data_IF_776071689661
#
_entry.id   IF_776071689661
#
_cell.length_a   1.000
_cell.length_b   1.000
_cell.length_c   1.000
_cell.angle_alpha   90.00
_cell.angle_beta   90.00
_cell.angle_gamma   90.00
#
_symmetry.space_group_name_H-M   'P 1'
#
loop_
_entity.id
_entity.type
_entity.pdbx_description
1 polymer ?
#
# COMPACT_ATOMS: atom_id res chain seq x y z
N UNK A 1 -79.29 86.96 15.86
CA UNK A 1 -78.98 87.50 17.24
C UNK A 1 -77.59 86.84 18.24
N UNK A 2 -76.93 87.14 18.17
CA UNK A 2 -75.37 87.08 19.12
C UNK A 2 -74.72 85.92 18.51
N UNK A 3 -73.61 86.61 18.16
CA UNK A 3 -72.19 86.67 18.44
C UNK A 3 -71.60 86.07 19.33
N UNK A 4 -69.95 85.95 19.10
CA UNK A 4 -68.48 85.60 19.58
C UNK A 4 -67.96 84.83 19.78
N UNK A 5 -66.54 84.65 18.80
CA UNK A 5 -65.47 84.19 18.97
C UNK A 5 -64.80 83.23 20.68
N UNK A 6 -64.50 82.35 20.09
CA UNK A 6 -62.58 81.76 20.71
C UNK A 6 -61.95 80.59 19.84
N UNK A 7 -60.70 80.94 19.80
CA UNK A 7 -59.48 80.21 19.64
C UNK A 7 -59.69 78.80 19.16
N UNK A 8 -58.47 78.91 17.98
CA UNK A 8 -57.27 78.80 17.39
C UNK A 8 -56.65 77.95 19.13
N UNK A 9 -56.23 76.30 18.50
CA UNK A 9 -55.36 75.47 19.12
C UNK A 9 -54.81 74.93 17.78
N UNK A 10 -53.50 74.92 17.08
CA UNK A 10 -53.42 74.10 16.49
C UNK A 10 -52.48 72.69 17.01
N UNK A 11 -52.95 71.55 16.92
CA UNK A 11 -52.83 70.69 16.57
C UNK A 11 -51.95 69.78 15.61
N UNK A 12 -50.45 69.92 15.63
CA UNK A 12 -49.41 68.93 14.04
C UNK A 12 -50.13 67.55 14.53
N UNK A 13 -50.91 66.68 13.84
CA UNK A 13 -51.28 65.42 14.09
C UNK A 13 -50.29 65.09 12.79
N UNK A 14 -49.41 64.88 12.67
CA UNK A 14 -48.42 64.17 11.45
C UNK A 14 -49.23 62.65 11.43
N UNK A 15 -49.79 62.77 9.69
CA UNK A 15 -50.34 61.21 9.38
C UNK A 15 -49.01 60.75 8.61
N UNK A 16 -49.08 59.96 9.63
CA UNK A 16 -47.49 58.60 9.51
C UNK A 16 -48.30 57.43 8.51
N UNK A 17 -48.13 57.27 7.10
CA UNK A 17 -48.07 56.50 6.31
C UNK A 17 -47.08 55.52 6.26
N UNK A 18 -47.39 54.74 7.45
CA UNK A 18 -46.63 53.48 7.44
C UNK A 18 -47.24 52.67 5.58
N UNK A 19 -46.32 53.23 5.11
CA UNK A 19 -46.35 51.99 3.81
C UNK A 19 -45.78 51.21 4.40
N UNK A 20 -46.11 49.65 4.99
CA UNK A 20 -45.33 48.23 5.32
C UNK A 20 -45.24 47.94 3.85
N UNK A 21 -44.41 48.19 3.98
CA UNK A 21 -43.40 47.32 2.28
C UNK A 21 -43.21 46.21 2.92
N UNK A 22 -44.20 44.65 3.36
CA UNK A 22 -43.08 43.28 3.08
C UNK A 22 -42.86 43.74 2.02
N UNK A 23 -41.08 43.58 1.86
CA UNK A 23 -40.35 43.00 0.77
C UNK A 23 -40.70 41.31 1.61
N UNK A 24 -41.94 40.39 0.84
CA UNK A 24 -41.95 39.09 1.10
C UNK A 24 -40.54 38.47 0.94
N UNK A 25 -39.80 38.50 1.78
CA UNK A 25 -38.65 37.36 1.86
C UNK A 25 -38.66 36.15 1.38
N UNK A 26 -39.02 35.62 -0.01
CA UNK A 26 -39.45 34.28 -0.11
C UNK A 26 -39.45 33.09 0.55
N UNK A 27 -38.30 33.21 1.54
CA UNK A 27 -38.28 32.04 2.38
C UNK A 27 -39.04 32.24 3.93
N UNK A 28 -39.70 33.33 3.98
CA UNK A 28 -40.48 33.15 5.39
C UNK A 28 -42.41 32.93 4.60
N UNK A 29 -42.39 32.18 4.92
CA UNK A 29 -43.83 31.50 4.30
C UNK A 29 -44.53 30.95 5.59
N UNK A 30 -44.86 31.49 6.45
CA UNK A 30 -45.79 31.44 7.38
C UNK A 30 -46.45 29.97 7.98
N UNK A 31 -46.38 29.03 6.46
CA UNK A 31 -47.25 27.76 6.92
C UNK A 31 -45.56 26.60 6.93
N UNK A 32 -44.54 26.96 6.57
CA UNK A 32 -43.26 26.15 6.77
C UNK A 32 -42.95 25.20 8.21
N UNK A 33 -42.95 24.22 8.54
CA UNK A 33 -42.97 23.59 9.19
C UNK A 33 -41.67 23.92 10.05
N UNK A 34 -41.51 24.23 11.38
CA UNK A 34 -40.64 23.90 11.89
C UNK A 34 -39.79 23.27 11.94
N UNK A 35 -38.18 23.59 12.28
CA UNK A 35 -36.74 22.47 11.55
C UNK A 35 -36.84 21.43 12.78
N UNK A 36 -36.75 20.13 11.98
CA UNK A 36 -37.02 18.59 13.33
C UNK A 36 -35.14 19.06 14.17
N UNK A 37 -35.49 18.41 15.55
CA UNK A 37 -34.71 18.04 15.93
C UNK A 37 -34.48 16.66 16.32
N UNK A 38 -33.12 17.01 17.60
CA UNK A 38 -33.15 15.30 18.01
C UNK A 38 -32.67 14.05 17.41
N UNK A 39 -32.33 14.07 15.70
CA UNK A 39 -32.03 13.21 15.24
C UNK A 39 -31.10 12.36 15.60
N UNK A 40 -31.17 11.11 16.18
CA UNK A 40 -30.07 10.05 16.22
C UNK A 40 -29.96 9.22 15.07
N UNK A 41 -29.20 8.68 14.69
CA UNK A 41 -28.50 7.56 13.58
C UNK A 41 -27.90 6.84 14.45
N UNK A 42 -28.33 5.51 14.99
CA UNK A 42 -28.10 4.07 15.41
C UNK A 42 -27.80 3.22 14.32
N UNK A 43 -26.37 2.24 14.24
CA UNK A 43 -26.11 1.55 13.33
C UNK A 43 -26.64 0.10 13.43
N UNK A 44 -27.31 -0.36 12.48
CA UNK A 44 -27.79 -1.98 12.85
C UNK A 44 -26.86 -2.72 11.94
N UNK A 45 -27.23 -3.93 11.60
CA UNK A 45 -26.17 -4.87 10.79
C UNK A 45 -26.30 -4.70 9.28
N UNK A 46 -27.21 -4.67 8.91
CA UNK A 46 -27.88 -4.02 7.41
C UNK A 46 -28.44 -3.11 6.95
N UNK A 47 -28.76 -2.32 8.08
CA UNK A 47 -28.90 -0.97 7.83
C UNK A 47 -29.13 -0.11 9.23
N UNK A 48 -29.30 0.99 8.75
CA UNK A 48 -29.50 2.12 9.30
C UNK A 48 -30.39 2.83 10.05
N UNK A 49 -31.33 3.03 11.96
CA UNK A 49 -32.25 2.93 12.44
C UNK A 49 -32.16 4.88 12.41
N UNK A 50 -33.16 5.90 12.24
CA UNK A 50 -33.26 6.74 12.14
C UNK A 50 -34.35 6.68 12.81
N UNK A 51 -34.11 7.86 13.95
CA UNK A 51 -35.65 8.60 14.99
C UNK A 51 -34.64 10.20 14.97
N UNK A 52 -36.11 11.19 15.07
CA UNK A 52 -36.22 12.41 15.47
C UNK A 52 -37.54 12.91 16.59
N UNK A 53 -37.31 13.92 16.90
CA UNK A 53 -38.55 14.64 17.84
C UNK A 53 -39.50 15.04 16.66
N UNK A 54 -40.80 14.56 16.64
CA UNK A 54 -41.85 14.97 16.20
C UNK A 54 -42.31 16.50 16.03
N UNK A 55 -42.37 16.42 14.60
CA UNK A 55 -42.42 18.35 14.48
C UNK A 55 -43.94 18.15 14.61
N UNK A 56 -44.83 19.25 15.36
CA UNK A 56 -46.22 19.45 15.66
C UNK A 56 -47.12 19.73 14.12
N UNK A 57 -46.64 20.55 13.29
CA UNK A 57 -46.98 21.49 11.92
C UNK A 57 -46.95 20.20 10.70
N UNK A 58 -45.53 18.89 11.12
CA UNK A 58 -45.49 18.45 10.11
C UNK A 58 -46.25 17.14 9.99
N UNK A 59 -46.92 17.33 8.62
CA UNK A 59 -47.66 16.56 8.05
C UNK A 59 -46.98 15.09 7.42
N UNK A 60 -45.88 15.17 6.64
CA UNK A 60 -44.72 14.20 7.10
C UNK A 60 -43.10 14.38 6.59
N UNK A 61 -42.49 13.96 6.50
CA UNK A 61 -40.96 13.98 6.44
C UNK A 61 -40.15 13.73 4.97
N UNK A 62 -39.10 13.88 4.68
CA UNK A 62 -38.54 13.42 4.28
C UNK A 62 -36.90 13.58 4.68
N UNK A 63 -36.07 11.52 3.89
CA UNK A 63 -34.99 12.02 4.41
C UNK A 63 -33.96 11.57 3.40
N UNK A 64 -32.87 12.42 3.44
CA UNK A 64 -31.89 12.58 2.40
C UNK A 64 -30.62 11.88 3.13
N UNK A 65 -29.62 10.50 2.07
CA UNK A 65 -28.29 10.41 2.44
C UNK A 65 -27.76 10.47 1.63
N UNK A 66 -26.57 11.43 2.40
CA UNK A 66 -25.66 12.35 1.27
C UNK A 66 -26.18 13.23 0.74
N UNK A 67 -26.51 12.81 -0.91
CA UNK A 67 -27.31 13.90 -1.68
C UNK A 67 -28.22 13.37 -2.53
N UNK A 68 -29.10 11.84 -1.53
CA UNK A 68 -29.40 11.41 -2.08
C UNK A 68 -30.98 11.39 -1.60
N UNK A 69 -32.20 11.49 -2.17
CA UNK A 69 -33.73 11.21 -1.37
C UNK A 69 -33.77 9.67 -1.34
N UNK A 70 -33.85 9.13 0.19
CA UNK A 70 -33.84 7.97 0.61
C UNK A 70 -34.99 7.43 0.79
N UNK A 71 -36.62 8.22 1.83
CA UNK A 71 -37.36 7.88 1.74
C UNK A 71 -38.48 9.71 1.51
N UNK A 72 -39.65 9.85 1.35
CA UNK A 72 -40.65 10.87 1.62
C UNK A 72 -41.84 10.54 2.31
N UNK A 73 -42.69 11.77 2.34
CA UNK A 73 -43.94 11.03 2.55
C UNK A 73 -44.28 10.29 4.04
N UNK A 74 -42.94 10.26 4.93
CA UNK A 74 -43.25 9.77 6.18
C UNK A 74 -44.03 10.07 7.06
N UNK A 75 -44.68 9.29 8.20
CA UNK A 75 -45.52 10.06 8.55
C UNK A 75 -45.33 9.81 10.34
N UNK A 76 -44.33 8.76 10.16
CA UNK A 76 -44.11 8.74 11.48
C UNK A 76 -42.62 9.40 11.56
N UNK A 77 -41.99 9.21 13.14
CA UNK A 77 -40.51 10.38 13.19
C UNK A 77 -39.40 9.77 13.15
N UNK A 78 -39.41 8.36 12.13
CA UNK A 78 -38.70 7.22 12.65
C UNK A 78 -38.56 7.07 11.04
N UNK A 79 -37.43 6.35 10.42
CA UNK A 79 -37.39 5.73 9.40
C UNK A 79 -36.54 4.46 8.95
N UNK A 80 -36.25 3.29 8.82
CA UNK A 80 -35.22 2.28 8.65
C UNK A 80 -34.59 2.20 7.04
N UNK A 81 -33.26 2.99 7.23
CA UNK A 81 -32.34 2.46 5.80
C UNK A 81 -31.78 1.05 5.41
N UNK A 82 -32.99 0.32 5.18
CA UNK A 82 -32.26 -1.29 4.84
C UNK A 82 -31.44 -1.41 4.16
N UNK A 83 -30.95 -0.13 3.01
CA UNK A 83 -29.89 -0.12 2.18
C UNK A 83 -28.65 0.72 2.74
N UNK A 84 -28.15 0.97 3.75
CA UNK A 84 -27.37 2.14 4.59
C UNK A 84 -25.85 1.80 3.69
N UNK A 85 -25.07 2.69 3.70
CA UNK A 85 -23.92 1.99 3.20
C UNK A 85 -22.84 1.72 4.68
N UNK A 86 -21.66 1.15 4.21
CA UNK A 86 -20.78 0.59 4.78
C UNK A 86 -19.65 1.52 5.40
N UNK A 87 -20.38 3.45 4.89
CA UNK A 87 -19.39 4.34 5.07
C UNK A 87 -20.09 4.93 6.24
N UNK A 88 -19.55 5.61 6.61
CA UNK A 88 -20.08 6.84 7.50
C UNK A 88 -20.80 7.80 7.01
N UNK A 89 -22.07 8.49 6.45
CA UNK A 89 -22.58 8.91 6.08
C UNK A 89 -23.77 9.76 6.95
N UNK A 90 -23.59 10.97 5.81
CA UNK A 90 -24.27 11.99 6.93
C UNK A 90 -26.30 11.90 6.45
N UNK A 91 -27.26 11.83 7.22
CA UNK A 91 -28.21 11.47 7.43
C UNK A 91 -29.64 12.79 7.29
N UNK A 92 -29.77 13.71 6.62
CA UNK A 92 -30.73 14.80 7.02
C UNK A 92 -32.15 14.63 6.63
N UNK A 93 -33.10 15.02 8.21
CA UNK A 93 -34.25 14.79 8.07
C UNK A 93 -34.77 16.59 8.09
N UNK A 94 -36.14 16.38 6.74
CA UNK A 94 -36.65 17.59 6.66
C UNK A 94 -38.00 16.94 7.30
N UNK A 95 -38.90 18.46 7.81
CA UNK A 95 -40.15 18.02 8.07
C UNK A 95 -41.10 18.88 6.52
N UNK A 96 -42.33 18.01 6.31
CA UNK A 96 -43.37 18.71 5.24
C UNK A 96 -44.39 19.17 5.70
N UNK A 97 -45.25 19.88 5.59
CA UNK A 97 -46.29 20.29 6.19
C UNK A 97 -47.54 19.56 4.96
N UNK A 98 -48.69 20.06 5.41
CA UNK A 98 -49.80 19.67 4.74
C UNK A 98 -50.49 19.95 2.86
N UNK A 99 -49.43 21.33 3.04
CA UNK A 99 -49.58 22.34 1.84
C UNK A 99 -48.21 22.06 1.07
N UNK A 100 -47.54 20.70 1.69
CA UNK A 100 -46.45 20.39 0.69
C UNK A 100 -45.13 21.45 1.29
N UNK A 101 -44.99 22.23 1.88
CA UNK A 101 -44.04 23.09 2.28
C UNK A 101 -43.07 22.28 3.18
N UNK A 102 -41.80 22.44 2.51
CA UNK A 102 -40.45 22.10 3.62
C UNK A 102 -40.10 22.92 4.48
N UNK A 103 -39.28 22.19 5.66
CA UNK A 103 -38.78 23.28 6.51
C UNK A 103 -37.64 23.74 6.07
N UNK A 104 -37.09 24.78 7.04
CA UNK A 104 -36.51 25.63 6.38
C UNK A 104 -34.90 25.05 6.47
N UNK A 105 -34.42 24.17 7.55
CA UNK A 105 -33.29 23.70 7.77
C UNK A 105 -33.72 21.27 7.81
N UNK A 106 -32.74 21.61 8.26
CA UNK A 106 -32.88 19.74 8.68
C UNK A 106 -32.31 19.40 9.83
N UNK A 107 -32.61 18.32 10.85
CA UNK A 107 -31.80 17.93 11.68
C UNK A 107 -30.78 16.93 11.03
N UNK A 108 -29.62 16.57 10.96
CA UNK A 108 -28.49 15.92 10.57
C UNK A 108 -27.98 15.28 11.22
N UNK A 109 -27.66 13.39 11.18
CA UNK A 109 -26.24 13.20 12.12
C UNK A 109 -25.74 12.22 10.72
N UNK A 110 -24.86 11.33 11.43
CA UNK A 110 -24.17 10.38 10.71
C UNK A 110 -23.96 9.04 11.11
N UNK A 111 -24.32 8.15 10.29
CA UNK A 111 -24.35 6.60 10.85
C UNK A 111 -23.79 5.76 9.83
N UNK A 112 -23.30 4.30 9.79
CA UNK A 112 -23.18 3.44 8.61
C UNK A 112 -24.03 1.98 9.03
N UNK A 113 -24.28 0.72 8.15
CA UNK A 113 -24.31 -0.36 8.90
C UNK A 113 -23.41 -0.95 9.41
N UNK A 114 -23.30 -1.21 10.15
CA UNK A 114 -22.40 -2.50 11.17
C UNK A 114 -21.84 -3.42 10.11
N UNK A 115 -20.97 -4.86 10.70
CA UNK A 115 -21.11 -5.94 9.98
C UNK A 115 -21.73 -6.91 10.46
N UNK A 116 -22.91 -7.30 9.82
CA UNK A 116 -23.94 -8.23 10.06
C UNK A 116 -23.75 -9.93 10.66
N UNK A 117 -24.09 -10.15 11.82
CA UNK A 117 -23.52 -11.18 12.43
C UNK A 117 -23.78 -12.67 11.31
N UNK A 118 -22.59 -13.14 11.51
CA UNK A 118 -22.42 -14.01 10.46
C UNK A 118 -21.97 -13.99 9.48
N UNK A 119 -21.60 -13.11 9.05
CA UNK A 119 -21.20 -12.18 7.41
C UNK A 119 -19.90 -12.34 7.74
N UNK A 120 -19.04 -13.63 6.80
CA UNK A 120 -17.76 -12.83 6.67
C UNK A 120 -17.38 -12.16 5.90
N UNK A 121 -16.31 -11.67 6.15
CA UNK A 121 -15.83 -10.81 5.05
C UNK A 121 -15.58 -11.29 3.53
N UNK A 122 -15.63 -10.24 2.93
CA UNK A 122 -15.55 -10.50 1.32
C UNK A 122 -13.41 -10.57 1.46
N UNK A 123 -13.09 -11.67 0.40
CA UNK A 123 -11.37 -11.32 -0.04
C UNK A 123 -11.16 -9.92 -0.67
N UNK A 124 -9.75 -9.63 -0.10
CA UNK A 124 -9.09 -8.43 -0.67
C UNK A 124 -9.48 -8.74 -1.87
N UNK A 125 -8.36 -7.36 -2.76
CA UNK A 125 -7.48 -8.04 -4.03
C UNK A 125 -6.51 -7.14 -3.78
N UNK A 126 -4.58 -7.78 -3.93
CA UNK A 126 -3.80 -7.77 -3.55
C UNK A 126 -2.79 -7.74 -4.85
N UNK A 127 -1.46 -6.76 -4.31
CA UNK A 127 -0.41 -6.72 -4.97
C UNK A 127 0.67 -6.93 -4.41
N UNK A 128 1.76 -7.65 -4.69
CA UNK A 128 3.46 -7.59 -4.02
C UNK A 128 4.01 -6.96 -5.40
N UNK A 129 5.32 -6.60 -4.27
CA UNK A 129 6.47 -5.83 -5.24
C UNK A 129 7.24 -7.09 -5.72
N UNK A 130 7.39 -6.68 -7.00
CA UNK A 130 8.64 -7.83 -7.47
C UNK A 130 9.43 -6.92 -8.05
N UNK A 131 10.35 -7.74 -6.95
CA UNK A 131 12.29 -7.30 -6.89
C UNK A 131 12.18 -5.86 -6.78
N UNK A 132 11.55 -5.29 -6.55
CA UNK A 132 12.00 -3.45 -6.75
C UNK A 132 12.55 -3.22 -5.71
N UNK A 133 12.59 -3.85 -4.20
CA UNK A 133 13.25 -3.38 -3.27
C UNK A 133 14.19 -4.40 -3.17
N UNK A 134 15.54 -4.49 -2.66
CA UNK A 134 16.14 -5.89 -2.36
C UNK A 134 15.90 -5.88 -0.79
N UNK A 135 15.71 -4.78 0.35
CA UNK A 135 15.72 -5.25 1.54
C UNK A 135 14.36 -6.18 1.47
N UNK A 136 13.33 -5.96 1.07
CA UNK A 136 12.01 -6.58 1.36
C UNK A 136 11.04 -6.54 0.00
N UNK A 137 10.08 -7.41 0.21
CA UNK A 137 8.85 -7.69 -0.77
C UNK A 137 7.62 -6.88 0.31
N UNK A 138 6.34 -5.71 -0.74
CA UNK A 138 5.22 -5.01 -0.06
C UNK A 138 4.56 -5.44 -0.62
N UNK A 139 3.46 -5.70 0.21
CA UNK A 139 2.18 -6.00 -0.01
C UNK A 139 1.12 -5.57 0.20
N UNK A 140 0.12 -4.67 -0.77
CA UNK A 140 -0.57 -3.87 -0.59
C UNK A 140 -2.05 -4.48 -0.99
N UNK A 141 -2.88 -3.73 -0.50
CA UNK A 141 -4.20 -4.37 -0.77
C UNK A 141 -5.40 -3.04 -0.91
N UNK A 142 -6.49 -3.66 -1.35
CA UNK A 142 -7.96 -2.97 -1.20
C UNK A 142 -9.16 -3.83 -1.25
N UNK A 143 -10.22 -3.04 -0.70
CA UNK A 143 -11.54 -3.96 -0.71
C UNK A 143 -11.34 -4.57 0.91
N UNK A 144 -11.75 -5.84 0.79
CA UNK A 144 -12.13 -6.75 1.95
C UNK A 144 -13.33 -6.54 2.95
N UNK A 145 -14.47 -5.88 2.08
CA UNK A 145 -15.90 -5.54 2.56
C UNK A 145 -15.68 -6.59 3.42
N UNK A 146 -16.46 -5.46 5.06
CA UNK A 146 -16.66 -5.97 6.31
C UNK A 146 -15.09 -6.69 6.68
N UNK A 147 -14.42 -6.34 6.48
CA UNK A 147 -12.84 -6.60 7.24
C UNK A 147 -12.75 -5.97 8.45
N UNK A 148 -12.01 -6.36 9.50
CA UNK A 148 -11.82 -5.03 10.69
C UNK A 148 -10.34 -5.77 10.63
N UNK A 149 -9.39 -7.10 10.45
CA UNK A 149 -7.97 -7.17 10.12
C UNK A 149 -7.81 -8.20 8.88
N UNK A 150 -6.69 -8.92 8.68
CA UNK A 150 -6.44 -9.03 7.33
C UNK A 150 -5.13 -10.42 8.18
N UNK A 151 -5.01 -11.75 7.85
CA UNK A 151 -4.02 -12.64 7.69
C UNK A 151 -3.78 -12.78 6.69
N UNK A 152 -2.15 -12.50 6.58
CA UNK A 152 -0.93 -12.56 5.69
C UNK A 152 -0.55 -14.10 5.47
N UNK A 153 -0.28 -14.62 4.54
CA UNK A 153 0.48 -15.94 4.17
C UNK A 153 1.63 -15.65 3.28
N UNK A 154 2.53 -16.16 3.03
CA UNK A 154 3.64 -16.57 2.05
C UNK A 154 4.26 -18.23 1.87
N UNK A 155 4.07 -18.11 0.96
CA UNK A 155 3.92 -19.72 0.23
C UNK A 155 3.35 -20.65 1.38
N UNK A 156 2.04 -20.76 1.70
CA UNK A 156 1.20 -21.14 2.55
C UNK A 156 1.71 -21.14 4.26
N UNK A 157 2.64 -20.24 4.33
CA UNK A 157 3.00 -19.98 6.00
C UNK A 157 2.28 -18.66 6.24
N UNK A 158 1.68 -18.80 7.76
CA UNK A 158 1.19 -17.31 8.09
C UNK A 158 2.53 -17.07 8.98
N UNK A 159 2.07 -15.29 8.15
CA UNK A 159 3.41 -14.39 8.82
C UNK A 159 2.93 -13.16 9.28
N UNK A 160 1.55 -12.83 9.24
CA UNK A 160 0.85 -11.96 9.84
C UNK A 160 -0.36 -11.92 10.35
N UNK A 161 -1.18 -12.20 11.63
CA UNK A 161 -1.91 -12.52 11.65
C UNK A 161 -3.32 -10.98 12.55
N UNK A 162 -4.28 -10.93 12.28
CA UNK A 162 -5.14 -9.77 12.63
C UNK A 162 -4.41 -8.67 12.29
N UNK A 163 -3.85 -8.69 11.33
CA UNK A 163 -2.87 -6.76 10.37
C UNK A 163 -4.05 -6.51 10.78
N UNK A 164 -3.96 -5.11 11.49
CA UNK A 164 -4.38 -3.72 10.58
C UNK A 164 -4.10 -2.61 10.09
N UNK A 165 -4.61 -2.38 8.82
CA UNK A 165 -3.74 -2.03 7.80
C UNK A 165 -4.05 -2.08 5.93
N UNK A 166 -3.36 -1.72 5.08
CA UNK A 166 -3.68 -2.11 3.85
C UNK A 166 -2.77 -1.96 3.25
N UNK A 167 -1.44 -2.40 4.13
CA UNK A 167 0.21 -2.64 3.51
C UNK A 167 0.56 -2.93 4.33
N UNK A 168 1.18 -4.30 3.98
CA UNK A 168 2.33 -5.08 4.78
C UNK A 168 3.66 -5.53 4.15
N UNK A 169 4.40 -4.97 4.88
CA UNK A 169 5.93 -4.94 4.51
C UNK A 169 7.06 -6.34 4.93
N UNK A 170 7.30 -7.34 4.15
CA UNK A 170 8.20 -8.64 4.69
C UNK A 170 8.95 -8.25 4.31
N UNK A 171 9.88 -8.39 5.38
CA UNK A 171 11.85 -8.27 5.54
C UNK A 171 12.51 -9.65 5.39
N UNK A 172 11.84 -10.64 5.32
CA UNK A 172 12.15 -12.02 5.25
C UNK A 172 12.10 -12.71 3.79
N UNK A 173 11.10 -11.46 3.24
CA UNK A 173 11.26 -12.23 1.37
C UNK A 173 12.02 -12.63 0.67
N UNK A 174 11.87 -14.01 0.13
CA UNK A 174 12.66 -14.77 -0.55
C UNK A 174 12.99 -13.35 -2.08
N UNK A 175 14.48 -13.94 -2.55
CA UNK A 175 14.76 -13.09 -3.95
C UNK A 175 14.08 -13.88 -5.19
N UNK A 176 13.82 -14.97 -5.16
CA UNK A 176 12.62 -15.72 -5.70
C UNK A 176 11.26 -15.60 -5.84
N UNK A 177 9.96 -15.66 -6.65
CA UNK A 177 8.85 -15.05 -6.57
C UNK A 177 8.39 -16.37 -5.73
N UNK A 178 7.60 -15.70 -4.81
CA UNK A 178 6.96 -16.67 -3.92
C UNK A 178 5.12 -15.93 -4.20
N UNK A 179 4.63 -17.24 -3.38
CA UNK A 179 3.06 -16.35 -3.90
C UNK A 179 2.57 -16.13 -2.37
N UNK A 180 2.27 -14.48 -2.24
CA UNK A 180 1.41 -14.00 -1.33
C UNK A 180 -0.16 -14.81 -1.16
N UNK A 181 -0.58 -14.72 0.01
CA UNK A 181 -1.88 -14.58 0.00
C UNK A 181 -2.77 -13.81 1.29
N UNK A 182 -3.87 -13.11 0.84
CA UNK A 182 -4.13 -12.45 2.10
C UNK A 182 -5.88 -12.80 2.32
N UNK A 183 -5.65 -12.96 3.29
CA UNK A 183 -7.60 -13.56 3.96
C UNK A 183 -8.26 -12.01 4.79
N UNK A 184 -9.18 -11.53 4.55
CA UNK A 184 -9.92 -10.63 4.75
C UNK A 184 -10.70 -11.50 6.63
N UNK A 185 -10.59 -10.56 7.07
CA UNK A 185 -10.85 -11.02 8.89
C UNK A 185 -11.83 -9.99 9.61
N UNK A 186 -12.79 -10.80 10.12
CA UNK A 186 -13.33 -9.82 11.11
C UNK A 186 -13.82 -10.80 12.19
N UNK A 187 -14.67 -9.89 13.16
CA UNK A 187 -15.16 -11.03 14.19
C UNK A 187 -15.70 -12.26 14.52
N UNK A 188 -16.83 -12.38 13.07
CA UNK A 188 -17.51 -13.90 12.43
C UNK A 188 -16.23 -14.77 11.96
N UNK A 189 -15.06 -14.18 11.35
CA UNK A 189 -14.14 -15.17 11.26
C UNK A 189 -13.87 -14.83 9.71
N UNK A 190 -12.66 -15.52 8.94
CA UNK A 190 -11.88 -15.18 8.02
C UNK A 190 -12.73 -15.43 6.57
N UNK A 191 -12.67 -14.66 5.70
CA UNK A 191 -13.11 -14.51 4.23
C UNK A 191 -13.00 -16.15 3.60
N UNK A 192 -13.52 -16.83 3.19
CA UNK A 192 -14.14 -17.85 2.20
C UNK A 192 -12.87 -18.53 1.23
N UNK A 193 -12.66 -17.45 0.99
CA UNK A 193 -11.01 -17.53 0.11
C UNK A 193 -10.56 -16.28 0.00
N UNK A 194 -8.99 -16.29 -0.64
CA UNK A 194 -7.98 -15.80 -0.10
C UNK A 194 -7.59 -14.79 -1.81
N UNK A 195 -7.20 -13.53 -1.91
CA UNK A 195 -6.52 -13.41 -2.86
C UNK A 195 -4.93 -13.38 -2.85
N UNK A 196 -4.42 -13.57 -3.95
CA UNK A 196 -3.22 -14.06 -3.79
C UNK A 196 -2.30 -13.10 -5.21
N UNK A 197 -1.45 -13.00 -4.87
CA UNK A 197 -0.12 -12.67 -6.11
C UNK A 197 1.67 -12.94 -5.80
N UNK A 198 2.22 -13.16 -7.00
CA UNK A 198 3.19 -13.73 -6.34
C UNK A 198 4.42 -12.22 -6.17
N UNK A 199 4.96 -12.57 -5.66
CA UNK A 199 6.27 -11.67 -5.33
C UNK A 199 7.44 -11.67 -4.43
N UNK A 200 8.55 -11.13 -4.80
CA UNK A 200 9.88 -11.60 -4.08
C UNK A 200 10.33 -9.90 -3.75
N UNK A 201 11.31 -10.00 -2.68
CA UNK A 201 12.38 -8.86 -2.69
C UNK A 201 13.26 -8.77 -3.91
N UNK A 202 14.04 -7.81 -4.49
CA UNK A 202 15.39 -7.86 -5.49
C UNK A 202 16.91 -8.25 -4.70
N UNK A 203 17.55 -8.88 -5.40
CA UNK A 203 19.07 -8.49 -5.19
C UNK A 203 19.76 -7.66 -5.04
N UNK A 204 20.67 -7.85 -3.87
CA UNK A 204 21.39 -6.24 -3.38
C UNK A 204 22.13 -5.79 -4.80
N UNK A 205 22.53 -6.91 -5.67
CA UNK A 205 23.31 -6.83 -6.59
C UNK A 205 23.32 -8.19 -7.19
N UNK A 206 23.15 -8.42 -8.80
CA UNK A 206 23.11 -9.35 -9.71
C UNK A 206 23.96 -9.24 -10.91
N UNK A 207 24.75 -9.83 -11.49
CA UNK A 207 25.49 -9.77 -12.37
C UNK A 207 25.62 -11.25 -13.33
N UNK A 208 24.42 -10.74 -14.30
CA UNK A 208 24.12 -12.37 -14.91
C UNK A 208 25.45 -11.93 -16.32
N UNK A 209 25.60 -11.10 -16.59
CA UNK A 209 26.91 -10.38 -17.54
C UNK A 209 25.98 -10.32 -19.29
N UNK A 210 24.65 -10.31 -19.14
CA UNK A 210 23.44 -10.12 -20.23
C UNK A 210 23.86 -8.96 -20.86
N UNK A 211 23.71 -8.25 -19.91
CA UNK A 211 23.92 -6.79 -20.72
C UNK A 211 25.32 -6.31 -21.22
N UNK A 212 26.46 -7.08 -20.95
CA UNK A 212 27.51 -7.28 -22.26
C UNK A 212 27.72 -7.60 -23.29
N UNK A 213 28.29 -7.01 -24.16
CA UNK A 213 28.62 -7.44 -25.16
C UNK A 213 29.53 -8.71 -25.13
N UNK A 214 29.33 -10.15 -26.06
CA UNK A 214 29.98 -11.31 -26.36
C UNK A 214 31.61 -10.82 -26.87
N UNK A 215 32.25 -11.32 -26.21
CA UNK A 215 34.02 -10.90 -25.67
C UNK A 215 34.05 -10.16 -25.37
N UNK A 216 33.31 -8.92 -24.32
CA UNK A 216 33.61 -8.02 -23.78
C UNK A 216 34.52 -8.37 -22.54
N UNK A 217 35.94 -7.77 -22.27
CA UNK A 217 36.95 -8.02 -21.42
C UNK A 217 36.82 -7.30 -20.04
N UNK A 218 36.37 -7.68 -19.05
CA UNK A 218 36.11 -7.02 -17.57
C UNK A 218 37.41 -6.33 -16.97
N UNK A 219 37.99 -5.48 -17.94
CA UNK A 219 39.34 -4.73 -17.13
C UNK A 219 38.95 -4.50 -15.78
N UNK A 220 39.94 -4.43 -14.70
CA UNK A 220 40.11 -4.21 -13.33
C UNK A 220 39.37 -2.70 -13.12
N UNK A 221 38.38 -2.86 -12.06
CA UNK A 221 38.18 -1.24 -11.80
C UNK A 221 37.17 -1.19 -12.41
N UNK A 222 36.33 -1.83 -13.08
CA UNK A 222 34.99 -2.16 -13.43
C UNK A 222 33.52 -1.81 -12.86
N UNK A 223 32.79 -0.68 -12.92
CA UNK A 223 32.10 -0.31 -11.83
C UNK A 223 30.56 -1.21 -12.73
N UNK A 224 29.80 -1.70 -11.81
CA UNK A 224 28.48 -2.52 -12.19
C UNK A 224 27.72 -1.79 -11.69
N UNK A 225 27.94 -1.18 -10.45
CA UNK A 225 26.90 0.06 -10.00
C UNK A 225 27.99 1.26 -9.27
N UNK A 226 27.39 2.51 -9.85
CA UNK A 226 28.19 3.88 -9.80
C UNK A 226 27.63 4.08 -7.84
N UNK A 227 29.21 4.33 -7.89
CA UNK A 227 29.31 4.69 -6.33
C UNK A 227 28.92 6.34 -6.23
N UNK A 228 28.25 7.05 -7.02
CA UNK A 228 27.74 8.12 -6.84
C UNK A 228 25.91 7.92 -6.42
N UNK A 229 25.53 6.78 -6.23
CA UNK A 229 24.28 5.72 -6.30
C UNK A 229 24.53 6.22 -3.72
N UNK A 230 25.72 6.23 -3.49
CA UNK A 230 25.98 6.45 -1.93
C UNK A 230 26.66 4.94 -2.53
N UNK A 231 26.85 4.05 -2.88
CA UNK A 231 27.58 2.71 -2.51
C UNK A 231 27.77 2.45 -3.99
N UNK A 232 28.64 1.35 -3.96
CA UNK A 232 29.71 0.66 -5.16
C UNK A 232 29.62 -0.49 -5.30
N UNK A 233 29.53 -0.92 -6.61
CA UNK A 233 30.14 -2.27 -6.72
C UNK A 233 30.52 -2.52 -8.06
N UNK A 234 31.87 -3.11 -7.91
CA UNK A 234 33.18 -3.35 -8.97
C UNK A 234 33.64 -4.39 -9.11
N UNK A 235 34.35 -4.88 -10.39
CA UNK A 235 35.08 -5.85 -10.37
C UNK A 235 36.77 -5.45 -10.44
N UNK A 236 37.25 -6.12 -9.42
CA UNK A 236 38.99 -6.35 -10.27
C UNK A 236 39.16 -7.59 -10.46
N UNK A 237 39.48 -7.70 -11.56
CA UNK A 237 40.57 -8.33 -12.27
C UNK A 237 41.65 -8.57 -12.73
N UNK A 238 42.25 -9.88 -12.93
CA UNK A 238 43.69 -10.52 -12.98
C UNK A 238 43.57 -11.21 -14.49
N UNK A 239 44.25 -11.44 -15.56
CA UNK A 239 44.15 -12.57 -16.50
C UNK A 239 43.28 -12.41 -17.53
N UNK A 240 42.85 -10.99 -17.71
CA UNK A 240 41.72 -10.85 -18.25
C UNK A 240 40.64 -11.70 -18.92
N UNK A 241 39.53 -11.65 -17.65
CA UNK A 241 38.27 -12.32 -17.97
C UNK A 241 37.58 -11.96 -18.74
N UNK A 242 37.10 -13.02 -19.87
CA UNK A 242 36.03 -12.32 -21.02
C UNK A 242 34.56 -12.85 -21.21
N UNK A 243 33.58 -12.20 -21.03
CA UNK A 243 32.16 -12.15 -20.89
C UNK A 243 32.23 -13.32 -22.35
N UNK A 244 31.49 -14.36 -22.54
CA UNK A 244 31.52 -14.94 -23.59
C UNK A 244 29.77 -15.85 -23.64
N UNK A 245 28.87 -15.94 -24.75
CA UNK A 245 28.10 -16.49 -25.38
C UNK A 245 27.84 -17.91 -25.42
N UNK A 246 26.99 -18.45 -24.85
CA UNK A 246 27.04 -20.46 -25.14
C UNK A 246 27.32 -21.27 -24.07
N UNK A 247 27.46 -20.43 -22.75
CA UNK A 247 28.29 -21.04 -21.31
C UNK A 247 27.30 -20.10 -20.55
N UNK A 248 26.31 -19.91 -20.47
CA UNK A 248 25.32 -19.42 -19.44
C UNK A 248 24.67 -20.16 -18.23
N UNK A 249 24.52 -19.88 -17.16
CA UNK A 249 23.94 -20.61 -16.38
C UNK A 249 22.48 -20.49 -16.39
N UNK A 250 21.35 -21.79 -16.56
CA UNK A 250 19.70 -21.76 -16.73
C UNK A 250 19.32 -20.21 -16.73
N UNK A 251 18.99 -20.21 -17.82
CA UNK A 251 17.97 -18.75 -18.63
C UNK A 251 19.09 -18.00 -19.31
N UNK A 252 20.47 -17.53 -18.70
CA UNK A 252 21.33 -16.85 -18.99
C UNK A 252 22.20 -17.40 -20.41
N UNK A 253 22.35 -16.11 -21.29
CA UNK A 253 22.80 -16.88 -22.71
C UNK A 253 24.41 -16.62 -22.57
N UNK A 254 24.85 -16.08 -21.07
CA UNK A 254 26.65 -15.72 -21.25
C UNK A 254 26.91 -16.05 -19.60
N UNK A 255 28.13 -15.87 -19.97
CA UNK A 255 29.01 -16.22 -18.53
C UNK A 255 30.26 -15.73 -18.70
N UNK A 256 31.26 -14.82 -17.43
CA UNK A 256 32.55 -14.39 -17.15
C UNK A 256 33.41 -15.84 -17.86
N UNK A 257 33.70 -15.81 -18.24
CA UNK A 257 35.32 -17.12 -19.08
C UNK A 257 36.61 -16.61 -18.14
N UNK A 258 37.24 -17.54 -17.33
CA UNK A 258 38.46 -16.97 -16.86
C UNK A 258 39.31 -17.97 -17.39
N UNK A 259 40.93 -17.93 -17.96
CA UNK A 259 41.46 -19.30 -17.96
C UNK A 259 42.92 -19.02 -17.08
N UNK A 260 43.44 -17.75 -17.12
CA UNK A 260 44.53 -17.71 -16.06
C UNK A 260 43.98 -16.30 -15.14
N UNK A 261 44.36 -16.45 -14.14
CA UNK A 261 43.89 -15.12 -12.72
C UNK A 261 42.98 -14.89 -12.48
N UNK A 262 42.15 -13.87 -11.69
CA UNK A 262 40.94 -13.93 -10.88
C UNK A 262 40.31 -12.88 -10.91
N UNK A 263 38.58 -12.57 -10.80
CA UNK A 263 37.99 -11.53 -10.42
C UNK A 263 37.76 -11.74 -8.94
N UNK A 264 37.49 -10.28 -8.55
CA UNK A 264 36.90 -9.65 -7.36
C UNK A 264 35.98 -9.15 -7.29
N UNK A 265 34.84 -9.42 -6.84
CA UNK A 265 33.20 -8.41 -6.25
C UNK A 265 33.78 -7.65 -5.23
N UNK A 266 33.98 -6.57 -5.18
CA UNK A 266 34.33 -5.75 -4.35
C UNK A 266 32.79 -4.09 -3.98
N UNK A 267 32.71 -4.77 -3.34
CA UNK A 267 31.85 -3.60 -2.05
C UNK A 267 32.32 -2.47 -1.16
N UNK A 268 33.12 -1.69 -1.62
CA UNK A 268 34.37 -0.93 -1.37
C UNK A 268 34.19 0.37 -1.20
N UNK A 269 33.29 1.41 -1.80
CA UNK A 269 33.11 2.42 -2.26
C UNK A 269 31.64 2.55 -1.30
N UNK A 270 31.88 3.08 -0.37
CA UNK A 270 30.23 3.42 0.80
C UNK A 270 29.58 1.87 1.43
N UNK A 271 30.63 1.22 1.08
CA UNK A 271 30.31 -0.19 1.59
C UNK A 271 29.00 -0.38 1.44
N UNK A 272 28.29 -1.40 2.39
CA UNK A 272 26.97 -1.67 2.69
C UNK A 272 26.17 -0.66 3.13
N UNK A 273 25.10 -0.46 2.48
CA UNK A 273 24.34 0.61 2.56
C UNK A 273 23.41 0.30 3.68
N UNK A 274 23.22 -0.70 4.14
CA UNK A 274 22.18 -0.90 5.19
C UNK A 274 23.31 -1.89 6.57
N UNK A 275 23.05 -1.83 7.61
CA UNK A 275 23.35 -2.92 8.16
C UNK A 275 22.45 -3.85 8.54
N UNK A 276 23.56 -5.42 8.75
CA UNK A 276 22.66 -6.74 8.21
C UNK A 276 23.16 -7.87 7.56
N UNK A 277 22.49 -8.93 7.64
CA UNK A 277 23.53 -9.61 7.24
C UNK A 277 23.34 -9.90 5.45
N UNK A 278 24.05 -10.49 4.76
CA UNK A 278 24.22 -10.67 3.23
C UNK A 278 24.68 -11.76 2.70
N UNK A 279 23.94 -12.24 2.21
CA UNK A 279 24.26 -13.42 1.10
C UNK A 279 25.03 -13.81 -0.26
N UNK A 280 26.13 -13.96 -0.48
CA UNK A 280 26.76 -13.69 -1.81
C UNK A 280 26.44 -16.02 -2.27
N UNK A 281 26.41 -15.26 -3.55
CA UNK A 281 26.11 -16.66 -4.03
C UNK A 281 26.54 -16.22 -5.79
N UNK A 282 27.03 -17.73 -6.02
CA UNK A 282 27.76 -17.87 -7.36
C UNK A 282 27.63 -18.99 -8.33
N UNK A 283 27.68 -19.32 -9.33
CA UNK A 283 27.37 -20.31 -10.15
C UNK A 283 29.03 -20.20 -10.52
N UNK A 284 29.42 -21.33 -10.38
CA UNK A 284 30.79 -21.91 -11.32
C UNK A 284 30.67 -22.98 -11.68
N UNK A 285 31.74 -23.38 -13.12
CA UNK A 285 31.97 -24.63 -13.73
C UNK A 285 33.39 -24.65 -14.18
N UNK A 286 34.01 -25.72 -13.88
CA UNK A 286 35.61 -25.40 -14.46
C UNK A 286 35.62 -27.84 -15.03
N UNK A 287 36.34 -27.93 -15.90
CA UNK A 287 36.64 -29.14 -16.29
C UNK A 287 37.18 -29.59 -15.00
N UNK A 288 38.89 -29.18 -14.47
CA UNK A 288 39.59 -30.18 -13.74
C UNK A 288 40.09 -28.77 -12.45
N UNK A 289 40.13 -29.54 -11.56
CA UNK A 289 40.53 -28.82 -10.53
C UNK A 289 39.77 -27.96 -9.52
N UNK A 290 39.90 -26.63 -9.33
CA UNK A 290 38.45 -26.21 -8.68
C UNK A 290 38.81 -24.26 -8.33
N UNK A 291 38.05 -23.83 -7.14
CA UNK A 291 38.16 -22.92 -7.15
C UNK A 291 38.54 -22.43 -5.85
N UNK A 292 39.37 -21.31 -5.52
CA UNK A 292 39.27 -20.67 -3.90
C UNK A 292 38.42 -19.76 -3.89
N UNK A 293 37.44 -19.57 -3.19
CA UNK A 293 36.61 -18.54 -2.75
C UNK A 293 37.15 -18.15 -1.30
N UNK A 294 37.51 -16.41 -1.84
CA UNK A 294 38.27 -15.86 -1.27
C UNK A 294 38.01 -14.79 -0.36
N UNK A 295 36.72 -14.34 0.37
CA UNK A 295 36.09 -13.35 1.01
C UNK A 295 37.18 -13.31 2.02
N UNK A 296 36.83 -11.41 2.22
CA UNK A 296 37.75 -10.59 3.47
C UNK A 296 36.96 -10.82 4.47
N UNK A 297 35.54 -11.20 5.00
CA UNK A 297 34.97 -11.19 6.18
C UNK A 297 34.86 -12.73 6.84
N UNK A 298 35.63 -13.95 6.18
CA UNK A 298 35.66 -15.34 6.37
C UNK A 298 36.46 -15.79 5.94
N UNK A 299 36.83 -17.20 6.52
CA UNK A 299 37.87 -17.80 5.60
C UNK A 299 37.84 -18.08 4.58
N UNK A 300 38.59 -18.83 3.67
CA UNK A 300 38.77 -19.12 2.05
C UNK A 300 38.25 -20.59 2.46
N UNK A 301 37.58 -20.69 1.16
CA UNK A 301 36.62 -22.16 0.90
C UNK A 301 37.56 -23.01 -0.55
N UNK A 302 37.59 -23.62 -0.50
CA UNK A 302 37.58 -24.75 -1.78
C UNK A 302 36.04 -25.03 -1.93
N UNK A 303 36.11 -24.75 -3.80
CA UNK A 303 35.48 -25.68 -4.23
C UNK A 303 35.54 -26.39 -5.58
N UNK A 304 35.50 -27.62 -5.32
CA UNK A 304 36.15 -28.56 -6.14
C UNK A 304 35.57 -28.13 -7.73
N UNK A 305 36.10 -28.62 -8.49
CA UNK A 305 35.71 -28.36 -10.35
C UNK A 305 34.42 -29.63 -10.23
N UNK A 306 33.62 -29.11 -11.73
CA UNK A 306 32.81 -29.75 -11.89
C UNK A 306 32.29 -29.51 -13.41
N UNK A 307 31.99 -30.19 -14.06
CA UNK A 307 31.49 -30.29 -15.57
C UNK A 307 30.37 -29.80 -15.97
N UNK A 308 29.38 -29.76 -14.79
CA UNK A 308 28.33 -29.38 -14.87
C UNK A 308 28.31 -28.25 -13.66
N UNK A 309 27.47 -26.96 -13.61
CA UNK A 309 27.38 -25.86 -12.65
C UNK A 309 27.03 -26.06 -11.26
N UNK A 310 27.83 -25.79 -10.70
CA UNK A 310 27.88 -25.74 -9.27
C UNK A 310 27.97 -24.42 -8.50
N UNK A 311 27.11 -24.38 -7.32
CA UNK A 311 26.22 -23.01 -6.58
C UNK A 311 27.60 -23.07 -5.35
N UNK A 312 28.14 -21.80 -5.52
CA UNK A 312 28.89 -21.49 -4.24
C UNK A 312 27.78 -20.64 -3.24
N UNK A 313 27.69 -20.61 -2.31
CA UNK A 313 26.80 -19.58 -1.43
C UNK A 313 28.08 -19.09 -0.29
N UNK A 314 27.73 -18.09 0.29
CA UNK A 314 27.77 -17.91 1.69
C UNK A 314 27.27 -17.01 2.33
N UNK A 315 27.39 -17.15 3.78
CA UNK A 315 26.74 -15.54 4.72
C UNK A 315 27.51 -14.48 5.27
N UNK A 316 27.64 -13.45 5.26
CA UNK A 316 28.36 -12.57 6.20
C UNK A 316 27.67 -12.88 7.75
N UNK A 317 28.84 -12.30 8.62
CA UNK A 317 28.14 -11.85 9.84
C UNK A 317 27.31 -10.83 9.99
N UNK A 318 26.30 -10.36 10.92
CA UNK A 318 26.54 -8.74 10.77
C UNK A 318 27.31 -7.72 10.70
N UNK A 319 26.99 -6.89 9.13
CA UNK A 319 27.79 -6.12 8.69
C UNK A 319 26.84 -4.81 8.95
N UNK A 320 28.08 -3.93 9.38
CA UNK A 320 27.45 -2.68 10.35
C UNK A 320 27.66 -1.48 8.88
N UNK A 321 26.80 -0.73 8.63
CA UNK A 321 26.56 -0.10 7.25
C UNK A 321 28.00 0.75 7.49
N UNK A 322 28.34 1.17 5.91
CA UNK A 322 29.33 1.60 5.72
C UNK A 322 30.74 0.64 5.16
N UNK A 323 30.20 -0.57 5.78
CA UNK A 323 31.71 -1.35 6.16
C UNK A 323 31.73 -2.40 5.01
N UNK A 324 32.66 -2.51 4.44
CA UNK A 324 33.16 -3.54 2.70
C UNK A 324 32.77 -4.66 3.12
N UNK A 325 33.03 -5.58 2.26
CA UNK A 325 32.80 -7.01 1.94
C UNK A 325 33.19 -7.54 0.56
N UNK A 326 33.89 -8.57 0.45
CA UNK A 326 34.40 -8.56 -0.67
C UNK A 326 34.61 -9.98 -0.78
N UNK A 327 34.63 -10.29 -2.02
CA UNK A 327 35.08 -11.88 -2.65
C UNK A 327 35.59 -11.87 -3.58
N UNK A 328 36.78 -12.93 -3.43
CA UNK A 328 37.72 -12.58 -4.76
C UNK A 328 37.48 -14.59 -4.67
N UNK A 329 37.26 -14.62 -6.27
CA UNK A 329 37.09 -15.80 -7.00
C UNK A 329 38.71 -16.15 -7.66
N UNK A 330 39.23 -17.13 -7.11
CA UNK A 330 40.79 -17.95 -8.30
C UNK A 330 40.96 -19.41 -8.37
N UNK A 331 40.08 -19.21 -9.59
CA UNK A 331 40.85 -20.77 -10.34
C UNK A 331 41.81 -21.32 -10.48
N UNK A 332 42.23 -22.68 -10.06
CA UNK A 332 42.95 -23.14 -10.22
C UNK A 332 44.04 -23.18 -11.68
N UNK A 333 45.48 -22.32 -11.55
CA UNK A 333 45.88 -22.09 -12.63
C UNK A 333 46.26 -23.27 -13.90
N UNK A 334 45.70 -24.52 -14.26
CA UNK A 334 45.75 -25.94 -14.83
C UNK A 334 45.51 -25.34 -16.46
N UNK A 335 45.30 -24.08 -16.71
CA UNK A 335 44.77 -23.88 -18.31
C UNK A 335 43.43 -24.17 -18.53
N UNK A 336 42.87 -24.69 -17.96
CA UNK A 336 41.60 -24.72 -18.64
C UNK A 336 40.41 -24.13 -17.74
N UNK A 337 39.26 -23.23 -18.56
CA UNK A 337 39.04 -22.09 -19.17
C UNK A 337 37.47 -22.40 -17.26
N UNK A 338 38.02 -21.36 -16.77
CA UNK A 338 36.90 -21.49 -15.64
C UNK A 338 35.46 -20.71 -16.30
N UNK A 339 33.95 -20.65 -15.85
CA UNK A 339 33.04 -20.08 -15.98
C UNK A 339 32.67 -19.67 -14.79
N UNK A 340 31.62 -18.65 -14.83
CA UNK A 340 30.97 -17.72 -13.41
C UNK A 340 29.77 -16.91 -14.08
N UNK A 341 29.12 -17.10 -13.69
CA UNK A 341 27.40 -16.72 -13.39
C UNK A 341 26.89 -16.16 -12.46
N UNK A 342 25.69 -15.91 -12.62
CA UNK A 342 24.70 -15.35 -11.10
C UNK A 342 25.26 -14.79 -10.18
N UNK A 343 26.40 -13.86 -10.33
CA UNK A 343 27.58 -13.67 -9.45
C UNK A 343 26.41 -12.21 -8.65
N UNK A 344 25.56 -12.80 -7.22
CA UNK A 344 24.95 -11.83 -6.83
C UNK A 344 25.24 -12.24 -5.18
N UNK A 345 24.58 -10.56 -4.96
CA UNK A 345 24.04 -10.50 -3.34
C UNK A 345 22.93 -10.20 -3.06
N UNK A 346 22.59 -11.21 -1.70
CA UNK A 346 20.86 -10.76 -1.25
C UNK A 346 21.18 -10.24 -0.02
N UNK A 347 20.25 -8.95 0.62
CA UNK A 347 19.82 -8.50 1.61
C UNK A 347 19.39 -9.49 2.43
N UNK A 348 19.82 -10.74 3.56
CA UNK A 348 19.19 -11.52 4.41
C UNK A 348 17.92 -11.10 5.39
N UNK A 349 18.93 -9.89 6.35
CA UNK A 349 18.07 -9.62 7.01
C UNK A 349 18.85 -7.93 8.07
N UNK A 350 18.13 -7.88 8.65
CA UNK A 350 18.67 -6.54 9.66
C UNK A 350 19.58 -6.76 10.76
#
# INVERSE_FOLDING_TARGET
>A
MNTYILKTHFFLTALVVVIGGCQEDPHYDPNRPSTPTGLEVTKGDTSVFLSWTAVGDASSYVVVRGLQLIADSLTSPSFVDDFAPDTLTEYRVYAVSRDGWRSYRYASDSGYSAVPSGILPRPPVISASDGSNYKNCTITWSGGRFATSFNIYRDGSLIAEKFVGTSYTDNQAPVTPVEYRVYAVNDNGASTTFASDMGNKGYFFIDTFENDVDGYVINPWTFRVDPAAGYGVAYYTEGSPVVVSGEGYEGSSKALKIVNGKAQLLCDWGGAPVAGKYKITLKVKKANGGFWMVPNFSGAERVNATSDWTSFEIETALITAGSTFNIKVEPDQDGDPAFFDDWAIEYIAP
#
